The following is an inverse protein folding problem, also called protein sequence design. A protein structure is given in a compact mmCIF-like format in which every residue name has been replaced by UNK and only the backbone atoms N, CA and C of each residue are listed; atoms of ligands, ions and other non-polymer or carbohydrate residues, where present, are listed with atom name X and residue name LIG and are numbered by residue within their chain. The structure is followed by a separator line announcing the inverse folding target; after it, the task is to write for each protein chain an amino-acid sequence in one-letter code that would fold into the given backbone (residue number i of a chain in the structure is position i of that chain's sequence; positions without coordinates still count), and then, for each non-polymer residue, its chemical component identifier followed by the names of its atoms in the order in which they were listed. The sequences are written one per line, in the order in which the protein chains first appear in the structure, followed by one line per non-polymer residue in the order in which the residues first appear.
data_IF_622081287052
#
_entry.id   IF_622081287052
#
_cell.length_a   1.000
_cell.length_b   1.000
_cell.length_c   1.000
_cell.angle_alpha   90.00
_cell.angle_beta   90.00
_cell.angle_gamma   90.00
#
_symmetry.space_group_name_H-M   'P 1'
#
loop_
_entity.id
_entity.type
_entity.pdbx_description
1 polymer ?
#
# COMPACT_ATOMS: atom_id res chain seq x y z
N UNK A 1 -15.39 -40.00 -17.08
CA UNK A 1 -16.00 -38.77 -16.81
C UNK A 1 -15.62 -37.69 -16.16
N UNK A 2 -15.02 -37.33 -15.28
CA UNK A 2 -14.79 -36.59 -14.11
C UNK A 2 -13.83 -35.49 -14.65
N UNK A 3 -12.43 -36.55 -15.88
CA UNK A 3 -11.62 -36.06 -16.57
C UNK A 3 -11.46 -34.82 -17.31
N UNK A 4 -12.81 -35.14 -18.22
CA UNK A 4 -13.57 -34.19 -19.12
C UNK A 4 -14.01 -33.18 -18.32
N UNK A 5 -14.60 -33.34 -17.08
CA UNK A 5 -15.09 -32.21 -16.32
C UNK A 5 -13.83 -31.29 -15.74
N UNK A 6 -12.86 -31.95 -15.11
CA UNK A 6 -11.63 -31.06 -15.13
C UNK A 6 -11.01 -30.51 -16.39
N UNK A 7 -11.05 -30.89 -17.20
CA UNK A 7 -10.57 -30.51 -18.56
C UNK A 7 -11.25 -28.98 -18.95
N UNK A 8 -12.59 -29.09 -19.14
CA UNK A 8 -13.47 -27.83 -19.24
C UNK A 8 -13.58 -26.97 -18.22
N UNK A 9 -13.25 -27.21 -17.13
CA UNK A 9 -12.97 -26.07 -16.12
C UNK A 9 -11.57 -25.54 -15.97
N UNK A 10 -10.51 -26.31 -16.70
CA UNK A 10 -9.23 -25.50 -16.44
C UNK A 10 -8.85 -24.80 -17.46
N UNK A 11 -9.78 -25.19 -19.18
CA UNK A 11 -10.04 -24.12 -20.14
C UNK A 11 -10.99 -23.20 -19.81
N UNK A 12 -11.99 -23.14 -18.99
CA UNK A 12 -12.87 -21.89 -18.88
C UNK A 12 -12.17 -20.99 -18.13
N UNK A 13 -11.21 -21.28 -16.99
CA UNK A 13 -10.56 -20.62 -16.29
C UNK A 13 -9.51 -19.79 -17.13
N UNK A 14 -9.26 -20.86 -17.85
CA UNK A 14 -7.94 -19.89 -18.36
C UNK A 14 -8.56 -18.94 -19.24
N UNK A 15 -9.35 -18.94 -20.15
CA UNK A 15 -10.51 -18.12 -21.06
C UNK A 15 -10.30 -16.72 -20.26
N UNK A 16 -11.41 -17.32 -18.72
CA UNK A 16 -11.95 -16.07 -18.42
C UNK A 16 -10.99 -15.37 -17.48
N UNK A 17 -9.37 -15.87 -16.92
CA UNK A 17 -8.43 -15.37 -16.73
C UNK A 17 -7.84 -14.63 -18.29
N UNK A 18 -7.76 -14.94 -18.92
CA UNK A 18 -7.41 -13.97 -20.38
C UNK A 18 -8.22 -13.03 -20.99
N UNK A 19 -9.69 -13.48 -20.89
CA UNK A 19 -10.58 -12.23 -20.90
C UNK A 19 -10.41 -10.82 -20.11
N UNK A 20 -10.09 -11.62 -18.17
CA UNK A 20 -10.00 -10.18 -17.67
C UNK A 20 -9.04 -9.19 -17.92
N UNK A 21 -7.94 -9.92 -18.69
CA UNK A 21 -6.63 -8.99 -19.33
C UNK A 21 -6.65 -8.04 -20.24
N UNK A 22 -8.16 -8.20 -20.64
CA UNK A 22 -8.80 -6.93 -21.73
C UNK A 22 -9.18 -5.26 -21.20
N UNK A 23 -8.95 -5.62 -19.64
CA UNK A 23 -9.97 -4.74 -18.66
C UNK A 23 -8.44 -4.05 -18.50
N UNK A 24 -8.85 -2.87 -19.33
CA UNK A 24 -7.06 -1.55 -18.53
C UNK A 24 -7.06 -1.04 -17.38
N UNK A 25 -8.36 -1.26 -16.38
CA UNK A 25 -8.45 -0.73 -14.38
C UNK A 25 -6.82 -1.34 -14.31
N UNK A 26 -6.84 -0.45 -13.22
CA UNK A 26 -5.46 -0.64 -12.50
C UNK A 26 -3.64 -0.64 -12.83
N UNK A 27 -3.96 -0.65 -14.26
CA UNK A 27 -2.75 -0.44 -15.13
C UNK A 27 -1.99 0.69 -15.30
N UNK A 28 -2.56 2.08 -14.74
CA UNK A 28 -2.17 2.96 -14.32
C UNK A 28 -1.03 3.21 -13.27
N UNK A 29 -0.24 3.34 -13.43
CA UNK A 29 1.07 3.36 -12.47
C UNK A 29 1.78 4.60 -12.34
N UNK A 30 0.94 5.57 -12.59
CA UNK A 30 1.37 6.84 -12.47
C UNK A 30 1.47 7.27 -11.18
N UNK A 31 2.91 7.95 -10.77
CA UNK A 31 3.26 8.45 -9.29
C UNK A 31 3.30 10.25 -9.86
N UNK A 32 2.11 10.72 -9.19
CA UNK A 32 2.31 12.12 -9.13
C UNK A 32 3.52 13.00 -8.12
N UNK A 33 3.79 13.98 -9.06
CA UNK A 33 4.96 14.39 -8.62
C UNK A 33 4.67 15.01 -6.93
N UNK A 34 6.13 15.19 -5.95
CA UNK A 34 5.69 15.22 -4.73
C UNK A 34 5.22 16.61 -4.67
N UNK A 35 4.29 17.36 -3.93
CA UNK A 35 3.85 18.50 -3.75
C UNK A 35 4.45 19.34 -2.22
N UNK A 36 4.18 18.53 -1.17
CA UNK A 36 4.10 18.73 -0.04
C UNK A 36 4.66 17.65 0.77
N UNK A 37 5.63 17.24 0.80
CA UNK A 37 6.42 16.12 2.18
C UNK A 37 5.62 16.81 3.21
N UNK A 38 5.44 15.23 3.89
CA UNK A 38 4.78 15.48 5.51
C UNK A 38 6.51 15.98 6.25
N UNK A 39 6.09 17.03 7.31
CA UNK A 39 7.17 17.63 7.97
C UNK A 39 7.42 16.35 8.86
N UNK A 40 8.55 15.12 8.54
CA UNK A 40 9.38 14.41 9.62
C UNK A 40 10.42 15.17 10.36
N UNK A 41 10.13 14.01 12.18
CA UNK A 41 10.56 14.55 13.12
C UNK A 41 11.96 13.81 13.02
N UNK A 42 12.30 12.98 12.36
CA UNK A 42 13.29 12.31 12.43
C UNK A 42 13.79 11.64 10.92
N UNK A 43 15.05 11.65 10.45
CA UNK A 43 15.19 11.12 9.15
C UNK A 43 14.97 9.01 9.76
N UNK A 44 14.54 8.72 10.66
CA UNK A 44 14.59 7.34 11.57
C UNK A 44 13.00 7.13 11.26
N UNK A 45 12.55 8.24 11.41
CA UNK A 45 10.91 8.44 10.99
C UNK A 45 10.39 7.94 9.72
N UNK A 46 10.99 8.61 9.14
CA UNK A 46 10.53 8.58 7.90
C UNK A 46 11.22 7.43 7.17
N UNK A 47 12.36 6.67 7.21
CA UNK A 47 12.52 5.26 6.87
C UNK A 47 11.53 4.24 7.20
N UNK A 48 11.53 4.05 8.34
CA UNK A 48 10.09 3.13 8.94
C UNK A 48 9.26 3.46 7.97
N UNK A 49 8.31 4.51 8.10
CA UNK A 49 7.45 5.02 6.75
C UNK A 49 7.49 4.88 4.96
N UNK A 50 8.55 5.04 4.85
CA UNK A 50 9.32 4.64 3.62
C UNK A 50 9.19 2.89 3.32
N UNK A 51 9.13 2.16 4.05
CA UNK A 51 9.35 0.75 3.83
C UNK A 51 8.09 -0.16 4.29
N UNK A 52 6.73 0.84 5.04
CA UNK A 52 5.68 0.16 5.68
C UNK A 52 4.58 1.14 5.15
N UNK A 53 4.73 2.24 4.57
CA UNK A 53 3.68 2.84 4.27
C UNK A 53 3.67 3.63 3.12
N UNK A 54 4.59 4.02 2.39
CA UNK A 54 4.95 4.72 1.01
C UNK A 54 4.08 4.07 0.20
N UNK A 55 4.16 2.71 -0.33
CA UNK A 55 3.77 2.24 -1.39
C UNK A 55 2.01 2.41 -1.61
N UNK A 56 1.16 2.59 -0.95
CA UNK A 56 -0.12 3.24 -0.57
C UNK A 56 -0.20 4.51 -0.06
N UNK A 57 0.69 5.34 0.46
CA UNK A 57 0.16 6.75 1.19
C UNK A 57 1.47 7.79 0.68
N UNK A 58 2.18 7.54 -0.33
CA UNK A 58 3.00 8.61 -1.15
C UNK A 58 2.68 8.04 -2.62
N UNK A 59 3.29 9.54 -2.99
CA UNK A 59 3.57 9.92 -4.74
C UNK A 59 4.89 8.81 -5.51
N UNK A 60 5.47 7.75 -4.67
CA UNK A 60 6.64 7.26 -4.75
C UNK A 60 6.37 5.77 -4.75
N UNK A 61 5.22 5.71 -5.05
CA UNK A 61 4.81 3.98 -5.04
C UNK A 61 6.00 2.95 -6.05
N UNK A 62 6.41 1.91 -5.61
CA UNK A 62 7.15 1.09 -5.89
C UNK A 62 5.98 -0.23 -6.74
N UNK A 63 6.09 0.25 -7.66
CA UNK A 63 4.54 -0.77 -8.53
C UNK A 63 5.45 -2.25 -8.73
N UNK A 64 5.17 -3.55 -8.13
CA UNK A 64 5.86 -4.95 -8.61
C UNK A 64 5.07 -5.21 -10.65
N UNK A 65 5.65 -5.95 -10.76
CA UNK A 65 5.57 -6.34 -11.94
C UNK A 65 4.21 -6.82 -11.85
N UNK A 66 3.19 -7.87 -10.83
CA UNK A 66 2.15 -8.12 -11.13
C UNK A 66 1.05 -7.54 -10.90
N UNK A 67 1.22 -6.20 -10.64
CA UNK A 67 0.82 -4.90 -10.44
C UNK A 67 -0.30 -4.56 -12.21
N UNK A 68 0.79 -5.53 -13.24
CA UNK A 68 0.28 -5.15 -14.52
C UNK A 68 -0.95 -6.95 -14.87
N UNK A 69 -1.02 -7.44 -13.87
CA UNK A 69 -1.98 -9.02 -14.57
C UNK A 69 -3.00 -8.60 -13.35
N UNK A 70 -4.56 -8.66 -14.28
CA UNK A 70 -5.37 -8.53 -13.29
C UNK A 70 -5.89 -10.52 -12.52
N UNK A 71 -6.68 -10.50 -11.89
CA UNK A 71 -6.78 -8.97 -11.04
C UNK A 71 -6.19 -8.23 -9.96
N UNK A 72 -4.81 -8.52 -9.55
CA UNK A 72 -3.93 -8.26 -9.01
C UNK A 72 -3.89 -6.72 -9.07
N UNK A 73 -3.75 -6.19 -10.48
CA UNK A 73 -3.99 -5.03 -10.74
C UNK A 73 -4.96 -4.14 -10.28
N UNK A 74 -5.97 -4.49 -10.41
CA UNK A 74 -7.50 -3.67 -9.72
C UNK A 74 -7.41 -3.63 -7.95
N UNK A 75 -6.70 -4.67 -7.16
CA UNK A 75 -6.44 -4.97 -5.93
C UNK A 75 -5.50 -3.62 -5.68
N UNK A 76 -3.82 -4.08 -6.26
CA UNK A 76 -3.09 -2.93 -5.96
C UNK A 76 -3.49 -1.20 -6.02
N UNK A 77 -4.37 -1.04 -7.28
CA UNK A 77 -4.29 0.03 -7.70
C UNK A 77 -5.80 0.97 -6.82
N UNK A 78 -6.74 -0.04 -6.51
CA UNK A 78 -7.69 0.65 -5.27
C UNK A 78 -6.99 0.74 -4.38
N UNK A 79 -6.30 -0.30 -3.19
CA UNK A 79 -5.14 0.17 -2.52
C UNK A 79 -4.62 1.07 -2.18
N UNK A 80 -3.46 1.59 -3.33
CA UNK A 80 -2.55 2.73 -4.20
C UNK A 80 -4.04 4.36 -4.10
N UNK A 81 -4.83 4.07 -4.62
CA UNK A 81 -5.50 4.91 -4.86
C UNK A 81 -6.29 5.27 -3.49
N UNK A 82 -7.09 4.56 -2.97
CA UNK A 82 -7.41 4.91 -1.64
C UNK A 82 -6.63 5.39 -0.45
N UNK A 83 -5.25 4.49 -0.59
CA UNK A 83 -4.58 5.43 0.23
C UNK A 83 -4.01 6.88 0.46
N UNK A 84 -4.16 6.95 -0.76
CA UNK A 84 -3.69 8.48 -1.19
C UNK A 84 -4.71 9.29 -0.82
N UNK A 85 -6.20 9.23 -1.16
CA UNK A 85 -6.95 9.47 -0.92
C UNK A 85 -7.13 10.13 0.38
N UNK A 86 -7.08 8.96 1.80
CA UNK A 86 -6.95 9.10 3.31
C UNK A 86 -5.77 9.64 3.53
N UNK A 87 -4.68 9.43 3.39
CA UNK A 87 -3.08 9.99 3.49
C UNK A 87 -2.37 10.48 2.70
N UNK A 88 -1.40 11.18 2.23
CA UNK A 88 -0.82 10.84 1.53
C UNK A 88 0.66 11.85 1.93
N UNK A 89 1.59 10.80 2.12
CA UNK A 89 2.82 11.50 2.73
C UNK A 89 3.89 12.69 1.81
N UNK A 90 3.01 12.53 0.52
CA UNK A 90 3.96 13.09 -0.77
C UNK A 90 3.07 14.69 -1.05
N UNK A 91 1.82 14.69 0.05
CA UNK A 91 1.25 16.24 -0.67
C UNK A 91 -0.08 15.64 1.06
N UNK A 92 0.65 16.35 1.85
CA UNK A 92 0.48 16.24 3.65
C UNK A 92 -0.12 17.35 3.61
N UNK A 93 -1.66 17.72 4.11
CA UNK A 93 -2.67 18.06 4.63
C UNK A 93 -2.39 18.73 5.84
N UNK A 94 -2.24 17.88 6.82
CA UNK A 94 -2.68 18.54 8.22
C UNK A 94 -2.03 17.73 9.37
N UNK A 95 -1.90 18.11 10.40
CA UNK A 95 -1.38 17.22 11.62
C UNK A 95 -2.07 16.39 12.38
N UNK A 96 -3.53 16.42 11.94
CA UNK A 96 -4.24 15.05 12.46
C UNK A 96 -4.02 13.81 11.64
N UNK A 97 -3.69 13.33 10.23
CA UNK A 97 -3.04 12.78 9.74
C UNK A 97 -2.06 12.01 10.62
N UNK A 98 -0.73 12.60 11.33
CA UNK A 98 -0.07 12.27 12.30
C UNK A 98 -0.92 11.79 12.94
N UNK A 99 -1.19 12.08 13.98
CA UNK A 99 -2.30 11.26 14.86
C UNK A 99 -2.64 9.98 14.27
N UNK A 100 -3.90 10.25 13.06
CA UNK A 100 -4.51 9.25 12.79
C UNK A 100 -3.58 7.96 12.34
N UNK A 101 -2.06 8.72 12.00
CA UNK A 101 -1.03 7.50 11.41
C UNK A 101 -0.60 6.40 12.56
N UNK A 102 -0.38 7.53 13.59
CA UNK A 102 -0.02 6.62 14.93
C UNK A 102 -0.84 6.08 15.70
N UNK A 103 -2.26 6.07 15.64
CA UNK A 103 -2.79 5.69 16.30
C UNK A 103 -3.46 4.10 15.22
N UNK A 104 -3.06 4.48 14.21
CA UNK A 104 -3.30 3.21 13.20
C UNK A 104 -1.76 2.15 13.46
N UNK A 105 -0.87 2.25 13.35
CA UNK A 105 0.46 1.60 13.91
C UNK A 105 0.20 1.15 15.08
N UNK A 106 0.17 1.78 16.16
CA UNK A 106 -0.56 1.33 17.59
C UNK A 106 -1.37 0.33 17.63
N UNK A 107 -2.72 0.75 16.97
CA UNK A 107 -3.58 -1.00 16.92
C UNK A 107 -2.82 -2.28 16.05
N UNK A 108 -2.16 -1.38 15.15
CA UNK A 108 -1.54 -2.51 14.26
C UNK A 108 -2.18 -2.90 12.94
N UNK A 109 -3.09 -1.82 12.77
CA UNK A 109 -3.98 -2.06 11.46
C UNK A 109 -3.56 -1.51 10.17
N UNK A 110 -2.14 -0.81 10.15
CA UNK A 110 -1.26 -0.22 9.49
C UNK A 110 0.25 -1.10 9.51
N UNK A 111 0.46 -1.43 8.96
CA UNK A 111 0.79 -1.41 7.55
C UNK A 111 -0.68 -3.08 7.45
N UNK A 112 -1.37 -3.53 6.60
CA UNK A 112 -1.92 -4.43 6.80
C UNK A 112 -1.17 -5.58 6.28
N UNK A 113 -2.01 -7.10 7.19
CA UNK A 113 -1.15 -7.99 7.14
C UNK A 113 -0.83 -9.34 5.93
N UNK A 114 -1.80 -8.53 5.25
CA UNK A 114 -1.73 -9.22 3.39
C UNK A 114 -0.75 -8.33 2.77
N UNK A 115 -0.32 -7.26 2.93
CA UNK A 115 0.68 -6.49 2.55
C UNK A 115 2.12 -6.58 3.22
N UNK A 116 2.26 -6.89 4.43
CA UNK A 116 3.31 -6.71 5.40
C UNK A 116 4.08 -8.26 5.71
N UNK A 117 3.33 -9.15 4.72
CA UNK A 117 3.81 -10.99 4.85
C UNK A 117 4.63 -10.52 3.18
N UNK A 118 4.28 -9.94 2.18
CA UNK A 118 4.60 -10.14 1.08
C UNK A 118 6.00 -9.35 0.87
N UNK A 119 6.02 -8.17 1.92
CA UNK A 119 6.88 -6.91 2.11
C UNK A 119 7.43 -7.09 3.36
N UNK A 120 8.75 -7.73 3.44
CA UNK A 120 9.70 -7.39 4.49
C UNK A 120 9.77 -6.31 5.13
N UNK A 121 10.00 -5.30 4.70
CA UNK A 121 10.52 -3.33 4.83
C UNK A 121 8.96 -3.41 5.79
N UNK A 122 8.11 -3.96 5.87
CA UNK A 122 6.74 -3.60 6.43
C UNK A 122 6.43 -4.49 7.37
N UNK A 123 7.55 -5.54 7.49
CA UNK A 123 7.02 -6.15 9.12
C UNK A 123 7.58 -5.65 10.31
N UNK A 124 7.19 -4.56 10.75
CA UNK A 124 7.76 -3.75 11.70
C UNK A 124 7.58 -4.74 12.93
N UNK A 125 9.17 -4.60 14.03
CA UNK A 125 8.84 -5.55 15.35
C UNK A 125 8.33 -4.49 15.85
N UNK A 126 7.76 -4.90 17.14
CA UNK A 126 6.72 -3.96 18.19
C UNK A 126 7.67 -2.51 18.45
N UNK A 127 8.95 -2.71 18.79
CA UNK A 127 10.09 -1.61 18.87
C UNK A 127 10.16 -1.05 18.03
N UNK A 128 10.25 -0.65 16.46
CA UNK A 128 9.75 0.14 15.53
C UNK A 128 8.14 0.36 15.13
N UNK A 129 7.45 -0.41 15.87
CA UNK A 129 6.20 0.00 15.72
C UNK A 129 6.10 1.19 16.81
N UNK A 130 6.60 1.15 17.84
CA UNK A 130 6.61 1.96 19.09
C UNK A 130 7.73 3.33 18.68
N UNK A 131 8.53 3.35 17.56
CA UNK A 131 9.25 4.22 17.45
C UNK A 131 9.02 4.78 16.05
N UNK A 132 8.17 4.19 15.14
CA UNK A 132 7.39 5.07 14.36
C UNK A 132 6.07 6.06 14.60
N UNK A 133 5.38 5.33 15.72
CA UNK A 133 4.06 5.77 15.95
C UNK A 133 4.49 7.17 16.86
N UNK A 134 5.61 6.71 17.68
CA UNK A 134 6.03 8.44 18.85
C UNK A 134 6.56 9.03 17.53
N UNK A 135 7.47 8.71 16.52
CA UNK A 135 7.74 9.82 15.43
C UNK A 135 6.77 10.73 14.77
N UNK A 136 5.42 9.64 14.42
CA UNK A 136 4.23 10.66 14.07
C UNK A 136 3.60 11.43 15.27
N UNK A 137 3.29 11.00 16.67
CA UNK A 137 3.06 12.08 17.66
C UNK A 137 4.16 13.08 17.56
N UNK A 138 5.25 12.97 17.78
CA UNK A 138 5.47 14.60 17.22
C UNK A 138 5.51 15.00 16.03
N UNK A 139 5.28 14.44 15.24
CA UNK A 139 4.93 15.63 13.78
C UNK A 139 3.69 16.20 14.23
N UNK A 140 3.29 15.70 14.81
CA UNK A 140 1.66 16.56 14.99
C UNK A 140 1.80 17.56 15.73
N UNK A 141 2.59 18.16 16.45
CA UNK A 141 3.27 19.28 17.29
C UNK A 141 2.87 18.83 18.86
N UNK A 142 2.78 19.58 19.37
CA UNK A 142 2.40 19.61 21.06
C UNK A 142 0.99 19.77 21.42
#
# INVERSE_FOLDING_TARGET
MWKKVLLWVVIGGAAAFLLIQLIPYGRDHTNPPVVKEAPWDSPRTRELAVGACFDCHSNETIWPWYSNIAPASWLLYGDVSGGRENLNYSDWQSNAQALGSADAVERKSMPPKNYSVAHKAAQLTDAQRAELAQGFRKMAGP
#
